data_IF_284081053085
#
_entry.id   IF_284081053085
#
_cell.length_a   1.000
_cell.length_b   1.000
_cell.length_c   1.000
_cell.angle_alpha   90.00
_cell.angle_beta   90.00
_cell.angle_gamma   90.00
#
_symmetry.space_group_name_H-M   'P 1'
#
loop_
_entity.id
_entity.type
_entity.pdbx_description
1 polymer ?
#
# COMPACT_ATOMS: atom_id res chain seq x y z
N UNK A 1 -26.52 -15.59 -15.48
CA UNK A 1 -26.49 -15.92 -13.98
C UNK A 1 -25.78 -16.97 -13.05
N UNK A 2 -24.25 -17.17 -14.22
CA UNK A 2 -22.84 -17.51 -13.84
C UNK A 2 -22.33 -16.22 -13.31
N UNK A 3 -22.23 -15.11 -13.87
CA UNK A 3 -21.77 -13.79 -13.31
C UNK A 3 -22.33 -13.18 -11.82
N UNK A 4 -23.39 -13.40 -12.07
CA UNK A 4 -23.71 -12.81 -10.44
C UNK A 4 -23.61 -14.07 -9.23
N UNK A 5 -23.51 -15.01 -9.36
CA UNK A 5 -23.04 -16.27 -8.71
C UNK A 5 -21.39 -16.16 -8.70
N UNK A 6 -20.51 -15.79 -9.33
CA UNK A 6 -18.86 -15.37 -9.13
C UNK A 6 -18.49 -14.11 -8.34
N UNK A 7 -19.53 -13.21 -8.50
CA UNK A 7 -19.81 -11.87 -7.81
C UNK A 7 -20.10 -12.29 -6.32
N UNK A 8 -20.94 -12.82 -6.49
CA UNK A 8 -21.23 -13.01 -4.30
C UNK A 8 -20.51 -13.87 -3.84
N UNK A 9 -19.66 -15.07 -4.68
CA UNK A 9 -19.10 -16.05 -4.05
C UNK A 9 -17.69 -14.75 -3.92
N UNK A 10 -16.98 -14.10 -4.43
CA UNK A 10 -15.95 -12.77 -4.39
C UNK A 10 -16.39 -12.04 -3.08
N UNK A 11 -17.53 -11.15 -2.92
CA UNK A 11 -17.88 -10.66 -2.29
C UNK A 11 -17.91 -11.93 -0.39
N UNK A 12 -18.76 -12.81 -0.71
CA UNK A 12 -18.49 -13.86 0.70
C UNK A 12 -17.05 -13.85 1.13
N UNK A 13 -16.12 -14.46 -0.26
CA UNK A 13 -14.66 -14.59 0.15
C UNK A 13 -13.81 -13.49 1.02
N UNK A 14 -14.35 -12.27 0.73
CA UNK A 14 -13.49 -11.13 1.25
C UNK A 14 -14.17 -10.85 2.71
N UNK A 15 -15.62 -11.10 2.70
CA UNK A 15 -16.18 -11.00 4.09
C UNK A 15 -15.25 -12.08 5.49
N UNK A 16 -15.53 -13.60 4.78
CA UNK A 16 -14.78 -14.66 5.80
C UNK A 16 -13.28 -14.14 6.28
N UNK A 17 -12.74 -13.65 4.84
CA UNK A 17 -10.93 -13.54 5.31
C UNK A 17 -11.12 -12.22 6.65
N UNK A 18 -11.94 -11.44 6.28
CA UNK A 18 -11.78 -9.67 7.00
C UNK A 18 -12.55 -10.46 8.83
N UNK A 19 -13.38 -11.21 8.76
CA UNK A 19 -13.57 -11.60 10.25
C UNK A 19 -12.36 -12.29 10.71
N UNK A 20 -12.09 -13.66 9.77
CA UNK A 20 -10.79 -14.00 10.70
C UNK A 20 -9.52 -13.49 10.46
N UNK A 21 -9.05 -12.23 9.94
CA UNK A 21 -8.10 -11.43 10.46
C UNK A 21 -8.48 -10.55 11.58
N UNK A 22 -9.78 -10.37 12.07
CA UNK A 22 -10.23 -9.58 13.28
C UNK A 22 -10.39 -10.73 14.30
N UNK A 23 -10.37 -11.83 14.02
CA UNK A 23 -10.50 -13.03 15.26
C UNK A 23 -8.96 -12.93 15.84
N UNK A 24 -8.17 -12.81 14.60
CA UNK A 24 -6.71 -13.04 14.70
C UNK A 24 -5.80 -11.74 16.11
N UNK A 25 -6.62 -10.56 15.18
CA UNK A 25 -5.96 -9.38 16.06
C UNK A 25 -6.81 -9.36 17.19
N UNK A 26 -8.10 -9.86 17.40
CA UNK A 26 -8.64 -10.21 18.83
C UNK A 26 -7.94 -10.72 19.61
N UNK A 27 -7.72 -12.36 19.19
CA UNK A 27 -6.79 -13.38 20.07
C UNK A 27 -5.48 -12.45 20.57
N UNK A 28 -4.47 -11.70 19.47
CA UNK A 28 -3.24 -10.86 19.82
C UNK A 28 -3.84 -10.51 20.79
N UNK A 29 -4.25 -9.23 20.82
CA UNK A 29 -4.67 -7.98 21.96
C UNK A 29 -5.04 -8.68 23.07
N UNK A 30 -5.54 -10.20 23.07
CA UNK A 30 -6.20 -10.69 24.38
C UNK A 30 -4.93 -11.30 24.90
N UNK A 31 -3.67 -11.29 24.37
CA UNK A 31 -2.47 -12.11 24.67
C UNK A 31 -1.77 -11.10 25.70
N UNK A 32 -1.94 -9.89 25.56
CA UNK A 32 -1.16 -8.70 26.36
C UNK A 32 -2.09 -8.66 27.69
N UNK A 33 -1.04 -8.42 28.73
CA UNK A 33 -2.01 -8.37 29.93
C UNK A 33 -3.02 -7.57 30.51
N UNK A 34 -4.15 -7.79 30.89
CA UNK A 34 -5.42 -6.73 30.74
C UNK A 34 -5.51 -6.70 29.70
N UNK A 35 -5.32 -6.82 28.41
CA UNK A 35 -5.71 -6.50 27.03
C UNK A 35 -5.14 -4.86 26.94
N UNK A 36 -3.89 -4.59 27.33
CA UNK A 36 -3.61 -3.23 27.13
C UNK A 36 -1.77 -3.67 25.86
N UNK A 37 -2.36 -3.01 25.07
CA UNK A 37 -0.61 -2.74 24.34
C UNK A 37 -0.12 -1.97 24.74
N UNK A 38 1.10 -2.56 24.69
CA UNK A 38 2.00 -1.29 25.24
C UNK A 38 2.39 -0.08 24.06
N UNK A 39 2.89 0.65 24.55
CA UNK A 39 3.15 1.60 24.05
C UNK A 39 4.32 1.23 22.95
N UNK A 40 4.29 2.18 21.81
CA UNK A 40 5.15 1.52 21.18
C UNK A 40 5.74 2.63 19.84
N UNK A 41 6.56 2.93 19.38
CA UNK A 41 7.06 4.04 18.15
C UNK A 41 6.27 3.99 17.33
N UNK A 42 5.66 3.03 16.77
CA UNK A 42 5.03 2.88 15.68
C UNK A 42 3.60 3.89 16.01
N UNK A 43 3.35 3.29 17.35
CA UNK A 43 1.68 3.38 18.22
C UNK A 43 2.02 5.44 18.45
N UNK A 44 3.23 6.00 18.85
CA UNK A 44 3.06 7.01 19.08
C UNK A 44 3.46 7.78 17.38
N UNK A 45 3.97 7.72 16.07
CA UNK A 45 4.11 8.01 15.17
C UNK A 45 2.74 7.91 14.33
N UNK A 46 1.45 7.04 14.82
CA UNK A 46 0.72 6.94 14.12
C UNK A 46 -0.52 8.06 14.61
N UNK A 47 -0.44 8.02 16.12
CA UNK A 47 -1.43 9.08 17.08
C UNK A 47 -1.08 10.47 16.48
N UNK A 48 0.49 10.54 16.48
CA UNK A 48 0.97 11.84 15.60
C UNK A 48 0.58 12.01 14.26
N UNK A 49 0.35 11.37 13.84
CA UNK A 49 0.17 11.26 12.04
C UNK A 49 -1.44 11.50 12.09
N UNK A 50 -2.24 11.09 12.87
CA UNK A 50 -3.60 11.11 13.10
C UNK A 50 -4.71 12.39 13.57
N UNK A 51 -3.19 13.03 14.45
CA UNK A 51 -3.48 14.33 15.44
C UNK A 51 -3.39 15.31 13.85
N UNK A 52 -2.57 14.95 13.05
CA UNK A 52 -1.91 15.87 12.39
C UNK A 52 -3.35 15.86 10.87
N UNK A 53 -3.77 14.78 10.80
CA UNK A 53 -5.06 14.65 9.46
C UNK A 53 -6.31 15.63 10.16
N UNK A 54 -6.54 15.43 11.51
CA UNK A 54 -7.67 15.90 11.99
C UNK A 54 -7.43 17.71 11.71
N UNK A 55 -6.05 17.75 12.63
CA UNK A 55 -6.00 19.55 12.04
C UNK A 55 -6.06 20.18 10.90
N UNK A 56 -5.56 19.22 9.71
CA UNK A 56 -5.60 19.48 8.46
C UNK A 56 -7.31 19.54 8.01
N UNK A 57 -7.68 18.28 8.28
CA UNK A 57 -9.55 18.87 7.94
C UNK A 57 -10.07 19.64 8.96
N UNK A 58 -9.85 20.30 10.11
CA UNK A 58 -10.32 21.32 10.60
C UNK A 58 -9.98 22.37 10.09
N UNK A 59 -9.12 22.50 9.36
CA UNK A 59 -8.36 23.85 8.73
C UNK A 59 -9.01 23.89 7.07
N UNK A 60 -9.30 22.53 6.85
CA UNK A 60 -9.85 22.60 5.44
C UNK A 60 -11.56 22.94 5.69
N UNK A 61 -12.16 22.63 6.58
CA UNK A 61 -13.83 22.56 7.03
C UNK A 61 -14.64 23.64 7.77
N UNK A 62 -13.63 24.87 8.10
CA UNK A 62 -14.10 25.79 8.73
C UNK A 62 -15.10 26.40 8.24
N UNK A 63 -16.30 26.71 8.74
CA UNK A 63 -17.15 27.28 8.57
C UNK A 63 -16.99 28.97 8.02
N UNK A 64 -18.38 29.20 7.29
CA UNK A 64 -18.16 30.35 6.22
C UNK A 64 -18.68 32.14 6.88
N UNK A 65 -18.34 31.64 8.57
CA UNK A 65 -18.87 32.85 9.35
C UNK A 65 -17.85 33.77 9.95
N UNK A 66 -16.83 33.68 9.76
CA UNK A 66 -16.19 34.71 9.96
C UNK A 66 -14.99 35.53 8.85
N UNK A 67 -15.29 37.07 8.83
CA UNK A 67 -14.93 37.97 8.10
C UNK A 67 -13.58 37.31 7.60
N UNK A 68 -13.93 37.36 5.69
CA UNK A 68 -13.01 36.16 4.63
C UNK A 68 -11.18 36.64 5.09
N UNK A 69 -10.97 35.69 5.62
CA UNK A 69 -9.10 35.74 5.60
C UNK A 69 -8.47 36.25 4.43
N UNK A 70 -7.43 36.78 4.56
CA UNK A 70 -6.47 37.10 3.69
C UNK A 70 -6.11 36.22 3.05
N UNK A 71 -6.43 35.76 1.51
CA UNK A 71 -5.84 34.58 0.74
C UNK A 71 -4.84 34.28 1.33
N UNK A 72 -3.63 35.08 1.09
CA UNK A 72 -1.88 34.48 2.01
C UNK A 72 -2.17 33.88 3.37
N UNK A 73 -3.40 34.33 4.01
CA UNK A 73 -3.25 33.19 5.02
C UNK A 73 -3.76 32.02 5.18
N UNK A 74 -4.90 31.95 4.39
CA UNK A 74 -6.05 30.60 4.00
C UNK A 74 -4.38 29.61 3.61
N UNK A 75 -3.52 29.98 2.25
CA UNK A 75 -2.42 29.61 1.51
C UNK A 75 -1.80 29.01 3.04
N UNK A 76 -1.38 29.79 3.55
CA UNK A 76 -0.10 29.83 4.68
C UNK A 76 -0.34 28.53 5.63
N UNK A 77 -1.98 28.98 6.14
CA UNK A 77 -2.47 27.93 6.82
C UNK A 77 -2.36 26.20 6.59
N UNK A 78 -3.12 26.11 5.24
CA UNK A 78 -3.29 25.10 3.96
C UNK A 78 -1.97 24.56 3.57
N UNK A 79 -0.46 25.18 3.71
CA UNK A 79 0.72 24.97 3.79
C UNK A 79 1.38 24.17 4.59
N UNK A 80 1.22 25.06 6.17
CA UNK A 80 1.32 24.18 7.41
C UNK A 80 0.56 23.11 7.72
N UNK A 81 -0.40 22.82 7.21
CA UNK A 81 -1.34 21.98 7.56
C UNK A 81 -0.78 20.30 6.93
N UNK A 82 -0.55 21.04 5.44
CA UNK A 82 -0.04 19.98 4.81
C UNK A 82 1.21 19.21 4.65
N UNK A 83 2.25 20.03 5.13
CA UNK A 83 3.49 19.83 5.12
C UNK A 83 3.35 18.97 6.78
N UNK A 84 2.95 19.29 7.74
CA UNK A 84 2.74 18.46 9.62
C UNK A 84 2.32 16.96 8.94
N UNK A 85 1.39 17.31 8.30
CA UNK A 85 0.52 16.01 7.74
C UNK A 85 1.24 15.08 7.10
N UNK A 86 2.47 15.30 6.08
CA UNK A 86 3.32 15.03 5.40
C UNK A 86 4.28 14.43 6.00
N UNK A 87 5.04 15.41 6.96
CA UNK A 87 5.93 14.91 8.03
C UNK A 87 5.66 13.50 8.76
N UNK A 88 4.32 13.90 9.33
CA UNK A 88 3.89 12.68 10.18
C UNK A 88 3.82 11.31 9.46
N UNK A 89 3.49 11.14 8.23
CA UNK A 89 3.10 10.38 7.39
C UNK A 89 4.59 9.65 7.24
N UNK A 90 5.49 10.29 7.08
CA UNK A 90 7.01 10.07 6.84
C UNK A 90 7.95 9.56 8.11
N UNK A 91 7.29 10.06 9.18
CA UNK A 91 7.45 9.33 10.55
C UNK A 91 7.20 7.99 11.19
N UNK A 92 5.67 7.53 10.45
CA UNK A 92 5.38 6.69 10.88
C UNK A 92 5.60 5.16 9.82
N UNK A 93 6.30 5.88 8.30
CA UNK A 93 6.79 4.89 7.32
C UNK A 93 7.80 4.70 7.78
N UNK A 94 8.82 5.70 8.61
CA UNK A 94 10.40 5.32 8.93
C UNK A 94 10.23 4.19 10.15
N UNK A 95 9.35 4.50 10.66
CA UNK A 95 8.98 3.38 11.81
C UNK A 95 8.05 1.77 11.64
N UNK A 96 7.10 1.71 10.31
CA UNK A 96 7.03 0.69 9.72
C UNK A 96 8.20 -0.14 8.78
N UNK A 97 8.75 0.49 8.09
CA UNK A 97 10.50 0.08 7.71
C UNK A 97 11.00 -0.24 9.02
N UNK A 98 11.07 0.35 9.52
CA UNK A 98 12.36 -0.26 11.43
C UNK A 98 12.02 -1.86 11.16
N UNK A 99 10.65 -1.45 11.74
CA UNK A 99 9.39 -3.10 12.06
C UNK A 99 10.04 -3.89 11.08
N UNK A 100 10.13 -3.49 9.87
CA UNK A 100 9.93 -4.48 8.43
C UNK A 100 11.38 -5.29 8.84
N UNK A 101 12.72 -4.43 8.60
CA UNK A 101 14.02 -4.74 8.93
C UNK A 101 14.09 -5.57 9.93
N UNK A 102 13.50 -5.27 11.32
CA UNK A 102 13.79 -6.37 12.46
C UNK A 102 13.40 -7.71 12.01
N UNK A 103 12.00 -7.26 11.51
CA UNK A 103 11.17 -9.06 10.99
C UNK A 103 12.14 -9.90 9.82
N UNK A 104 13.11 -8.45 8.84
CA UNK A 104 12.97 -9.83 8.42
C UNK A 104 14.91 -10.51 9.13
N UNK A 105 15.08 -9.49 9.84
CA UNK A 105 16.37 -10.21 10.14
C UNK A 105 16.63 -11.34 11.20
N UNK A 106 15.16 -10.93 11.76
CA UNK A 106 14.67 -12.17 12.39
C UNK A 106 14.15 -13.59 12.26
N UNK A 107 13.57 -13.15 10.63
CA UNK A 107 12.93 -14.15 9.91
C UNK A 107 13.88 -14.66 8.34
N UNK A 108 14.89 -15.02 8.18
CA UNK A 108 15.90 -14.83 7.35
C UNK A 108 15.66 -15.92 6.22
N UNK A 109 14.74 -17.37 6.59
CA UNK A 109 14.18 -18.00 5.47
C UNK A 109 12.75 -18.37 5.04
N UNK A 110 11.82 -17.29 6.12
CA UNK A 110 10.90 -16.64 5.12
C UNK A 110 11.24 -15.66 4.27
N UNK A 111 12.17 -14.07 4.31
CA UNK A 111 12.82 -13.74 3.41
C UNK A 111 13.02 -14.34 2.13
N UNK A 112 13.81 -15.67 2.78
CA UNK A 112 14.16 -16.06 1.25
C UNK A 112 13.39 -16.94 0.58
N UNK A 113 12.25 -17.06 0.93
CA UNK A 113 11.21 -17.82 0.39
C UNK A 113 10.46 -16.47 -0.07
N UNK A 114 10.13 -15.74 0.26
CA UNK A 114 9.46 -14.76 -0.03
C UNK A 114 9.92 -13.66 -1.34
N UNK A 115 11.31 -13.56 -1.28
CA UNK A 115 12.91 -13.54 -2.49
C UNK A 115 12.68 -14.38 -4.26
N UNK A 116 12.49 -15.69 -3.29
CA UNK A 116 13.03 -16.56 -4.67
C UNK A 116 11.40 -16.50 -5.05
N UNK A 117 10.08 -16.23 -4.58
CA UNK A 117 8.74 -16.53 -5.30
C UNK A 117 8.67 -14.93 -5.94
N UNK A 118 9.56 -13.94 -6.13
CA UNK A 118 9.40 -12.82 -6.52
C UNK A 118 10.06 -13.13 -7.61
N UNK A 119 11.54 -13.60 -7.19
CA UNK A 119 12.39 -13.74 -8.27
C UNK A 119 11.88 -15.18 -9.33
N UNK A 120 10.85 -15.80 -9.09
CA UNK A 120 10.03 -16.68 -10.38
C UNK A 120 9.15 -15.75 -11.19
N UNK A 121 8.26 -14.91 -10.22
CA UNK A 121 7.70 -13.96 -10.92
C UNK A 121 8.52 -12.97 -11.84
N UNK A 122 9.64 -12.45 -11.60
CA UNK A 122 10.36 -12.07 -12.58
C UNK A 122 10.66 -12.53 -13.57
N UNK A 123 11.07 -13.68 -13.48
CA UNK A 123 11.88 -14.55 -14.34
C UNK A 123 10.46 -15.21 -15.67
N UNK A 124 9.29 -15.29 -14.79
CA UNK A 124 8.12 -15.36 -15.52
C UNK A 124 8.08 -14.25 -16.57
N UNK A 125 8.19 -12.91 -16.17
CA UNK A 125 8.25 -11.88 -16.84
C UNK A 125 8.84 -11.77 -17.91
N UNK A 126 10.04 -12.19 -17.74
CA UNK A 126 11.28 -11.80 -18.85
C UNK A 126 11.26 -12.97 -19.90
N UNK A 127 10.81 -14.14 -19.72
CA UNK A 127 10.59 -15.46 -20.22
C UNK A 127 8.84 -15.14 -20.85
N UNK A 128 7.66 -14.39 -20.92
CA UNK A 128 6.89 -13.47 -21.53
C UNK A 128 7.37 -11.73 -22.58
N UNK A 129 8.37 -11.60 -22.08
CA UNK A 129 8.86 -10.04 -22.78
C UNK A 129 9.80 -10.83 -23.60
N UNK A 130 10.86 -11.66 -23.19
CA UNK A 130 11.45 -12.63 -24.70
C UNK A 130 10.72 -13.49 -25.97
N UNK A 131 9.49 -14.17 -25.51
CA UNK A 131 8.39 -14.57 -26.29
C UNK A 131 7.76 -13.67 -27.18
N UNK A 132 7.27 -12.20 -26.44
CA UNK A 132 7.33 -11.32 -27.68
C UNK A 132 8.38 -10.73 -28.63
N UNK A 133 9.23 -10.71 -27.97
CA UNK A 133 10.41 -10.08 -29.20
C UNK A 133 10.47 -11.15 -30.03
N UNK A 134 10.44 -12.55 -29.71
CA UNK A 134 11.07 -13.59 -30.68
C UNK A 134 9.88 -13.81 -31.43
N UNK A 135 8.45 -13.15 -31.10
CA UNK A 135 7.25 -13.32 -32.37
C UNK A 135 7.87 -12.42 -33.51
N UNK A 136 8.00 -10.89 -32.89
CA UNK A 136 7.93 -10.11 -33.98
C UNK A 136 9.49 -10.23 -34.79
N UNK A 137 10.21 -10.66 -34.20
CA UNK A 137 11.61 -10.69 -35.18
C UNK A 137 10.92 -12.03 -36.27
N UNK A 138 10.15 -13.37 -35.35
CA UNK A 138 9.58 -14.00 -36.44
C UNK A 138 8.70 -13.23 -37.79
N UNK A 139 8.03 -12.49 -37.64
CA UNK A 139 7.03 -11.51 -38.29
C UNK A 139 8.12 -10.73 -39.18
N UNK A 140 9.32 -10.32 -38.67
CA UNK A 140 9.85 -9.02 -39.55
C UNK A 140 10.49 -10.15 -40.52
N UNK A 141 11.36 -11.18 -39.95
CA UNK A 141 11.75 -11.87 -40.87
C UNK A 141 10.87 -12.97 -42.47
N UNK A 142 9.95 -13.08 -42.01
CA UNK A 142 8.56 -13.50 -42.37
C UNK A 142 8.09 -12.26 -44.20
N UNK A 143 7.88 -11.29 -43.08
CA UNK A 143 8.12 -10.16 -44.48
C UNK A 143 9.14 -9.58 -45.09
N UNK A 144 10.47 -9.71 -44.89
CA UNK A 144 11.34 -9.64 -45.42
C UNK A 144 11.45 -10.65 -46.34
N UNK A 145 11.11 -12.23 -46.55
CA UNK A 145 10.91 -13.62 -47.36
C UNK A 145 10.11 -12.99 -48.72
N UNK A 146 9.09 -11.79 -48.40
CA UNK A 146 7.76 -11.70 -49.10
C UNK A 146 8.50 -10.61 -49.94
N UNK A 147 8.94 -9.48 -49.41
CA UNK A 147 9.34 -8.69 -50.18
C UNK A 147 11.15 -9.52 -50.97
N UNK A 148 11.59 -10.31 -51.24
CA UNK A 148 12.63 -10.37 -51.94
C UNK A 148 12.14 -11.89 -53.28
N UNK A 149 10.57 -12.00 -53.59
CA UNK A 149 10.06 -12.92 -54.50
C UNK A 149 9.75 -12.59 -55.07
N UNK A 150 9.13 -10.50 -54.69
CA UNK A 150 8.59 -10.22 -55.96
C UNK A 150 9.25 -9.19 -56.90
#
# INVERSE_FOLDING_TARGET
MSDIISSQKQEQLGSDQFAEKSREINSLISSFPNGIVPESLLGDALNKMFDKWNCLLSQVVTEVDQTQPIPEHIKETAEFAVKGFRDACLGMNSELTHISMNWQLKNPDELTKQEVADYKKSVQRQENLLEKIKHRIDEEIDFSLHDTFE
#
